data_IF_605680888366
#
_entry.id   IF_605680888366
#
_cell.length_a   1.000
_cell.length_b   1.000
_cell.length_c   1.000
_cell.angle_alpha   90.00
_cell.angle_beta   90.00
_cell.angle_gamma   90.00
#
_symmetry.space_group_name_H-M   'P 1'
#
loop_
_entity.id
_entity.type
_entity.pdbx_description
1 polymer ?
#
# COMPACT_ATOMS: atom_id res chain seq x y z
N UNK A 1 -3.77 5.75 -0.24
CA UNK A 1 -4.24 4.84 0.68
C UNK A 1 -3.10 3.53 0.49
N UNK A 2 -2.40 3.17 1.65
CA UNK A 2 -0.72 2.17 1.06
C UNK A 2 -1.48 1.20 1.75
N UNK A 3 -2.52 0.44 1.03
CA UNK A 3 -2.22 -0.64 1.33
C UNK A 3 -1.27 -1.66 -0.07
N UNK A 4 -0.19 -2.53 0.90
CA UNK A 4 0.62 -3.30 -0.12
C UNK A 4 0.34 -4.73 -0.26
N UNK A 5 0.51 -5.16 -1.50
CA UNK A 5 0.50 -6.29 -1.92
C UNK A 5 1.79 -6.63 -1.98
N UNK A 6 1.94 -7.90 -1.39
CA UNK A 6 3.86 -8.68 -1.38
C UNK A 6 3.68 -9.77 -2.42
N UNK A 7 3.79 -9.55 -3.65
CA UNK A 7 4.57 -10.81 -4.13
C UNK A 7 5.94 -11.46 -3.54
N UNK A 8 5.45 -13.00 -3.43
CA UNK A 8 6.42 -13.38 -2.32
C UNK A 8 6.21 -15.21 -2.84
N UNK A 9 7.54 -15.27 -3.22
CA UNK A 9 7.88 -17.06 -3.30
C UNK A 9 8.34 -18.04 -2.35
N UNK A 10 8.58 -19.27 -2.85
CA UNK A 10 9.21 -20.06 -1.74
C UNK A 10 10.47 -19.91 -2.20
N UNK A 11 11.20 -19.67 -1.12
CA UNK A 11 12.90 -19.27 -1.12
C UNK A 11 13.52 -20.93 -1.83
N UNK A 12 13.46 -21.64 -1.23
CA UNK A 12 13.96 -23.02 -1.76
C UNK A 12 14.34 -23.22 -3.52
N UNK A 13 12.87 -22.92 -3.54
CA UNK A 13 12.47 -22.81 -5.46
C UNK A 13 12.90 -22.03 -5.91
N UNK A 14 12.93 -20.39 -5.46
CA UNK A 14 13.91 -19.55 -5.84
C UNK A 14 15.64 -19.41 -6.19
N UNK A 15 16.14 -19.93 -5.26
CA UNK A 15 17.24 -20.22 -4.83
C UNK A 15 18.10 -21.48 -5.70
N UNK A 16 16.76 -22.37 -6.63
CA UNK A 16 17.20 -23.08 -7.25
C UNK A 16 17.41 -23.22 -8.80
N UNK A 17 16.43 -21.56 -8.70
CA UNK A 17 16.76 -21.23 -10.56
C UNK A 17 17.89 -21.50 -10.83
N UNK A 18 18.19 -20.98 -12.02
CA UNK A 18 19.36 -20.25 -12.85
C UNK A 18 18.95 -18.52 -12.59
N UNK A 19 20.23 -17.91 -12.68
CA UNK A 19 20.19 -16.31 -13.01
C UNK A 19 19.49 -16.10 -13.81
N UNK A 20 19.20 -16.83 -14.82
CA UNK A 20 18.51 -16.17 -16.45
C UNK A 20 17.06 -16.07 -15.62
N UNK A 21 16.51 -17.22 -15.14
CA UNK A 21 15.50 -17.50 -15.42
C UNK A 21 15.03 -16.78 -13.71
N UNK A 22 15.58 -16.31 -13.01
CA UNK A 22 15.42 -15.79 -11.79
C UNK A 22 15.06 -13.98 -12.36
N UNK A 23 16.06 -13.73 -13.47
CA UNK A 23 15.62 -12.37 -14.05
C UNK A 23 14.24 -11.95 -15.03
N UNK A 24 14.45 -13.25 -15.75
CA UNK A 24 12.64 -13.08 -16.75
C UNK A 24 11.39 -13.61 -15.10
N UNK A 25 11.62 -14.04 -14.35
CA UNK A 25 10.32 -13.97 -13.29
C UNK A 25 10.82 -12.71 -12.65
N UNK A 26 11.36 -12.02 -12.14
CA UNK A 26 11.88 -10.26 -11.83
C UNK A 26 11.06 -9.72 -12.60
N UNK A 27 11.22 -9.35 -14.08
CA UNK A 27 10.90 -8.68 -14.42
C UNK A 27 9.57 -9.15 -14.87
N UNK A 28 9.08 -10.55 -14.71
CA UNK A 28 7.64 -10.73 -14.57
C UNK A 28 6.57 -9.76 -13.74
N UNK A 29 7.36 -10.05 -12.38
CA UNK A 29 6.70 -9.80 -10.81
C UNK A 29 6.71 -8.09 -11.12
N UNK A 30 7.97 -7.81 -11.58
CA UNK A 30 7.84 -6.25 -11.56
C UNK A 30 6.71 -5.37 -12.91
N UNK A 31 6.04 -6.10 -14.16
CA UNK A 31 5.47 -6.27 -15.16
C UNK A 31 4.27 -6.17 -14.30
N UNK A 32 3.63 -7.40 -14.15
CA UNK A 32 2.58 -7.78 -12.90
C UNK A 32 2.20 -6.55 -11.91
N UNK A 33 2.95 -6.16 -11.48
CA UNK A 33 3.28 -5.24 -10.27
C UNK A 33 2.54 -3.75 -10.52
N UNK A 34 2.77 -3.54 -11.49
CA UNK A 34 3.09 -1.95 -12.43
C UNK A 34 1.17 -2.28 -13.49
N UNK A 35 0.86 -3.32 -13.63
CA UNK A 35 -0.22 -3.70 -14.62
C UNK A 35 -1.24 -3.71 -13.14
N UNK A 36 -0.89 -4.42 -11.95
CA UNK A 36 -2.28 -4.61 -10.84
C UNK A 36 -1.87 -2.70 -10.35
N UNK A 37 -1.39 -2.16 -10.30
CA UNK A 37 -1.20 -0.96 -9.43
C UNK A 37 -2.07 0.31 -10.51
N UNK A 38 -2.32 -0.46 -11.65
CA UNK A 38 -2.85 0.77 -12.76
C UNK A 38 -4.68 0.43 -13.00
N UNK A 39 -4.47 -1.23 -12.47
CA UNK A 39 -5.96 -1.96 -12.18
C UNK A 39 -6.65 -1.69 -10.93
N UNK A 40 -5.21 -1.04 -9.70
CA UNK A 40 -6.46 -0.69 -8.67
C UNK A 40 -6.91 0.95 -8.80
N UNK A 41 -5.80 1.52 -9.49
CA UNK A 41 -6.45 3.27 -9.72
C UNK A 41 -7.15 3.07 -10.55
N UNK A 42 -7.50 2.28 -11.74
CA UNK A 42 -8.96 2.69 -12.19
C UNK A 42 -10.13 2.09 -11.68
N UNK A 43 -9.93 1.09 -11.24
CA UNK A 43 -11.02 0.53 -9.99
C UNK A 43 -11.50 1.48 -8.28
N UNK A 44 -10.54 2.10 -8.32
CA UNK A 44 -10.75 3.07 -7.21
C UNK A 44 -11.90 4.08 -7.83
N UNK A 45 -11.55 4.53 -9.08
CA UNK A 45 -11.83 5.75 -10.14
C UNK A 45 -13.38 5.29 -10.14
N UNK A 46 -13.58 3.98 -10.99
CA UNK A 46 -14.82 3.28 -10.63
C UNK A 46 -15.48 2.86 -9.76
N UNK A 47 -15.51 2.81 -8.57
CA UNK A 47 -16.27 2.58 -7.32
C UNK A 47 -16.76 3.84 -6.83
N UNK A 48 -15.72 5.11 -6.55
CA UNK A 48 -16.22 6.09 -6.81
C UNK A 48 -17.33 7.15 -7.35
N UNK A 49 -16.66 6.74 -8.41
CA UNK A 49 -17.94 7.27 -9.60
C UNK A 49 -19.48 6.40 -9.41
N UNK A 50 -19.30 5.11 -9.29
CA UNK A 50 -20.52 3.79 -8.89
C UNK A 50 -21.21 4.52 -7.88
N UNK A 51 -20.21 4.47 -6.51
CA UNK A 51 -21.14 5.53 -4.87
C UNK A 51 -21.41 6.73 -5.29
N UNK A 52 -21.16 7.62 -5.94
CA UNK A 52 -21.86 9.02 -6.22
C UNK A 52 -22.92 8.35 -7.10
N UNK A 53 -23.30 7.72 -8.22
CA UNK A 53 -24.47 7.71 -9.42
C UNK A 53 -25.27 6.90 -8.18
N UNK A 54 -25.24 5.79 -7.46
CA UNK A 54 -26.08 5.32 -6.31
C UNK A 54 -26.35 6.07 -5.63
N UNK A 55 -26.32 7.26 -5.42
CA UNK A 55 -26.59 8.64 -4.71
C UNK A 55 -25.97 8.50 -3.53
N UNK A 56 -24.58 8.12 -3.42
CA UNK A 56 -24.31 8.58 -2.35
C UNK A 56 -22.84 9.89 -2.16
N UNK A 57 -23.07 10.23 -0.79
CA UNK A 57 -22.90 11.96 -0.45
C UNK A 57 -21.58 11.49 0.10
N UNK A 58 -19.96 12.45 -0.34
CA UNK A 58 -19.24 12.35 -0.02
C UNK A 58 -19.02 13.22 0.53
N UNK A 59 -18.13 13.32 1.87
CA UNK A 59 -17.62 14.10 2.45
C UNK A 59 -16.25 14.63 2.14
N UNK A 60 -15.76 15.54 1.11
CA UNK A 60 -15.02 16.01 0.30
C UNK A 60 -14.03 17.00 1.63
N UNK A 61 -14.23 17.10 2.24
CA UNK A 61 -13.26 18.30 3.63
C UNK A 61 -13.45 17.47 4.91
N UNK A 62 -12.94 16.08 5.56
CA UNK A 62 -12.68 15.51 6.38
C UNK A 62 -11.85 16.69 7.15
N UNK A 63 -12.09 16.47 8.77
CA UNK A 63 -11.61 17.06 9.53
C UNK A 63 -10.13 15.82 9.88
N UNK A 64 -8.84 15.76 9.04
CA UNK A 64 -7.73 14.84 9.79
C UNK A 64 -7.01 15.46 10.24
N UNK A 65 -6.58 16.05 11.21
CA UNK A 65 -6.21 16.70 12.27
C UNK A 65 -6.76 16.01 13.31
N UNK A 66 -8.46 15.98 13.72
CA UNK A 66 -8.60 15.60 14.77
C UNK A 66 -8.74 14.20 14.79
N UNK A 67 -8.47 13.48 13.35
CA UNK A 67 -8.74 12.21 13.31
C UNK A 67 -7.07 11.55 14.33
N UNK A 68 -6.37 12.48 13.44
CA UNK A 68 -4.68 11.94 14.04
C UNK A 68 -4.63 12.69 15.31
N UNK A 69 -4.94 13.41 15.82
CA UNK A 69 -4.81 13.42 17.33
C UNK A 69 -5.74 12.54 17.78
N UNK A 70 -6.84 12.02 17.58
CA UNK A 70 -7.85 11.06 18.36
C UNK A 70 -7.19 9.72 18.44
N UNK A 71 -6.24 9.59 17.49
CA UNK A 71 -5.58 8.14 17.47
C UNK A 71 -3.61 8.46 18.21
N UNK A 72 -3.68 9.51 18.25
CA UNK A 72 -2.13 9.79 19.28
C UNK A 72 -1.89 7.93 20.01
N UNK A 73 -2.88 8.01 20.57
CA UNK A 73 -2.43 6.73 21.77
C UNK A 73 -2.27 6.15 21.50
N UNK A 74 -3.00 5.24 19.58
CA UNK A 74 -1.46 4.10 18.95
C UNK A 74 -0.30 4.07 18.77
N UNK A 75 -0.18 5.51 18.21
CA UNK A 75 1.33 5.60 18.56
C UNK A 75 1.97 5.69 19.38
N UNK A 76 1.71 6.36 20.22
CA UNK A 76 2.25 6.68 22.15
C UNK A 76 2.95 4.91 22.12
N UNK A 77 1.97 3.38 21.92
CA UNK A 77 1.72 2.56 22.27
C UNK A 77 2.39 1.54 21.69
N UNK A 78 2.49 2.17 20.13
CA UNK A 78 3.72 1.21 19.03
C UNK A 78 5.34 1.85 18.74
N UNK A 79 5.35 3.59 19.36
CA UNK A 79 6.55 4.11 18.71
C UNK A 79 7.87 3.31 19.93
N UNK A 80 7.77 3.12 21.50
CA UNK A 80 8.43 2.25 21.76
C UNK A 80 9.07 0.92 21.10
N UNK A 81 8.07 0.26 20.08
CA UNK A 81 7.69 -1.23 19.98
C UNK A 81 9.05 -1.15 18.02
N UNK A 82 8.51 -0.23 17.58
CA UNK A 82 9.26 -0.33 16.13
C UNK A 82 10.38 1.19 16.22
N UNK A 83 10.57 1.48 17.15
CA UNK A 83 10.85 3.02 17.40
C UNK A 83 10.50 4.06 16.49
N UNK A 84 11.34 5.03 17.01
CA UNK A 84 11.16 6.69 16.78
C UNK A 84 11.32 7.11 15.08
N UNK A 85 12.66 5.98 14.97
CA UNK A 85 13.12 6.72 13.84
C UNK A 85 12.69 5.81 12.68
N UNK A 86 12.05 4.27 12.49
CA UNK A 86 11.21 4.09 11.42
C UNK A 86 10.01 4.57 11.07
N UNK A 87 9.35 4.91 12.10
CA UNK A 87 8.21 6.04 11.74
C UNK A 87 8.56 7.48 12.06
N UNK A 88 9.01 8.22 12.29
CA UNK A 88 9.24 9.29 11.26
C UNK A 88 9.61 9.06 10.03
N UNK A 89 10.44 8.47 10.05
CA UNK A 89 11.21 7.65 8.22
C UNK A 89 9.74 7.83 7.36
N UNK A 90 9.19 6.99 7.96
CA UNK A 90 7.39 6.76 7.00
C UNK A 90 6.81 7.96 6.84
N UNK A 91 6.43 8.85 8.04
CA UNK A 91 5.83 10.32 8.10
C UNK A 91 6.01 10.70 6.91
N UNK A 92 7.70 10.99 7.22
CA UNK A 92 8.54 12.04 6.42
C UNK A 92 8.49 11.45 4.52
N UNK A 93 8.13 10.22 4.11
CA UNK A 93 7.93 9.87 2.83
C UNK A 93 7.10 10.78 2.12
N UNK A 94 8.07 10.96 0.95
CA UNK A 94 6.82 12.09 -0.08
C UNK A 94 6.26 11.13 -1.04
#
# INVERSE_FOLDING_TARGET
MHNFEVLAANKAWWDSLSEADQAIIDQAFRAGTEAHRNAIAEMDQYFKQDLLDSGMVFNETPDYDAFLKSVQVVYDKWTPIFGKDLLDGIKNIK
#
